data_IF_765983520507
#
_entry.id   IF_765983520507
#
_cell.length_a   1.000
_cell.length_b   1.000
_cell.length_c   1.000
_cell.angle_alpha   90.00
_cell.angle_beta   90.00
_cell.angle_gamma   90.00
#
_symmetry.space_group_name_H-M   'P 1'
#
loop_
_entity.id
_entity.type
_entity.pdbx_description
1 polymer ?
#
# COMPACT_ATOMS: atom_id res chain seq x y z
N UNK A 1 28.30 -10.15 4.92
CA UNK A 1 27.01 -9.84 5.55
C UNK A 1 25.90 -9.15 4.74
N UNK A 2 25.37 -10.77 4.10
CA UNK A 2 24.36 -10.29 3.48
C UNK A 2 23.40 -9.41 4.55
N UNK A 3 23.21 -8.25 3.58
CA UNK A 3 21.58 -7.27 3.98
C UNK A 3 20.67 -7.71 3.78
N UNK A 4 19.85 -9.13 4.76
CA UNK A 4 18.93 -9.50 4.89
C UNK A 4 17.78 -8.29 3.89
N UNK A 5 17.46 -7.99 2.97
CA UNK A 5 16.33 -6.92 2.17
C UNK A 5 15.16 -7.53 2.82
N UNK A 6 14.67 -6.84 4.23
CA UNK A 6 13.41 -7.15 5.02
C UNK A 6 12.27 -6.52 4.06
N UNK A 7 11.97 -6.98 2.99
CA UNK A 7 10.67 -5.98 2.42
C UNK A 7 9.39 -5.89 3.52
N UNK A 8 9.37 -6.40 4.95
CA UNK A 8 8.18 -6.40 6.07
C UNK A 8 8.61 -4.96 6.21
N UNK A 9 9.81 -4.43 6.52
CA UNK A 9 10.22 -3.31 7.31
C UNK A 9 9.73 -1.93 6.39
N UNK A 10 10.24 -2.03 5.09
CA UNK A 10 9.86 -1.15 4.08
C UNK A 10 8.71 -0.70 4.16
N UNK A 11 7.74 -1.04 4.33
CA UNK A 11 6.13 -1.01 4.38
C UNK A 11 5.50 -0.71 5.48
N UNK A 12 6.45 -0.38 6.38
CA UNK A 12 5.47 -0.15 8.28
C UNK A 12 5.34 1.12 8.31
N UNK A 13 3.94 1.32 8.46
CA UNK A 13 4.09 2.84 8.91
C UNK A 13 3.27 2.98 7.73
N UNK A 14 3.35 2.62 6.50
CA UNK A 14 3.18 3.48 5.49
C UNK A 14 1.41 3.56 5.22
N UNK A 15 0.81 2.89 6.18
CA UNK A 15 -0.72 2.97 6.07
C UNK A 15 -1.20 4.47 6.49
N UNK A 16 -0.38 4.66 7.84
CA UNK A 16 -0.74 6.52 8.37
C UNK A 16 0.29 6.98 7.38
N UNK A 17 1.41 7.03 7.03
CA UNK A 17 2.07 8.14 6.40
C UNK A 17 0.78 8.68 4.76
N UNK A 18 0.19 7.66 4.58
CA UNK A 18 -0.77 7.79 2.77
C UNK A 18 -2.12 8.29 3.62
N UNK A 19 -2.28 7.77 4.98
CA UNK A 19 -3.83 8.96 5.36
C UNK A 19 -3.44 10.28 6.24
N UNK A 20 -2.36 10.38 6.63
CA UNK A 20 -1.66 11.64 6.89
C UNK A 20 -1.57 12.55 5.25
N UNK A 21 -1.01 11.80 4.83
CA UNK A 21 -0.78 12.53 3.51
C UNK A 21 -2.32 13.46 2.70
N UNK A 22 -3.44 12.13 2.91
CA UNK A 22 -4.81 12.42 1.96
C UNK A 22 -5.16 13.47 3.00
N UNK A 23 -5.26 13.93 4.49
CA UNK A 23 -5.87 14.58 5.28
C UNK A 23 -5.05 16.01 4.84
N UNK A 24 -3.54 16.08 4.36
CA UNK A 24 -2.91 17.21 4.15
C UNK A 24 -3.25 17.95 2.79
N UNK A 25 -3.50 16.84 2.16
CA UNK A 25 -3.92 17.32 0.93
C UNK A 25 -5.64 17.46 0.11
N UNK A 26 -6.42 17.49 1.55
CA UNK A 26 -7.75 17.51 1.64
C UNK A 26 -8.78 16.22 0.81
N UNK A 27 -7.93 15.22 0.77
CA UNK A 27 -8.58 14.37 -0.03
C UNK A 27 -9.21 13.16 0.87
N UNK A 28 -10.38 12.19 0.61
CA UNK A 28 -11.31 11.32 1.51
C UNK A 28 -10.05 10.22 1.83
N UNK A 29 -10.50 9.80 2.80
CA UNK A 29 -9.77 8.71 3.48
C UNK A 29 -9.58 7.23 1.97
N UNK A 30 -8.15 6.62 2.04
CA UNK A 30 -7.70 5.71 1.66
C UNK A 30 -8.96 4.52 1.38
N UNK A 31 -9.41 3.66 0.92
CA UNK A 31 -10.11 2.38 0.85
C UNK A 31 -9.46 1.33 0.40
N UNK A 32 -8.74 0.38 1.65
CA UNK A 32 -7.95 -0.84 1.43
C UNK A 32 -9.03 -2.08 0.79
N UNK A 33 -8.65 -2.95 -0.06
CA UNK A 33 -9.30 -3.97 -0.09
C UNK A 33 -8.38 -5.42 -0.14
N UNK A 34 -8.26 -6.23 0.14
CA UNK A 34 -7.79 -7.97 0.21
C UNK A 34 -8.36 -8.09 -1.27
N UNK A 35 -7.22 -8.17 -1.95
CA UNK A 35 -7.80 -8.59 -3.84
C UNK A 35 -7.29 -9.76 -4.11
N UNK A 36 -6.94 -10.66 -3.11
CA UNK A 36 -6.09 -12.27 -3.18
C UNK A 36 -5.75 -12.83 -2.00
N UNK A 37 -6.18 -13.76 -1.69
CA UNK A 37 -5.81 -14.84 -0.79
C UNK A 37 -5.13 -16.10 -1.19
N UNK A 38 -3.66 -16.06 -1.41
CA UNK A 38 -3.19 -17.13 -2.10
C UNK A 38 -2.58 -18.47 -1.16
N UNK A 39 -2.57 -19.57 -1.27
CA UNK A 39 -1.96 -20.56 -0.58
C UNK A 39 -2.83 -20.89 0.35
N UNK A 40 -2.11 -21.99 0.85
CA UNK A 40 -2.91 -22.93 2.36
C UNK A 40 -3.01 -22.07 3.39
N UNK A 41 -3.39 -22.89 4.99
CA UNK A 41 -3.93 -22.08 5.69
C UNK A 41 -2.80 -22.01 6.75
N UNK A 42 -1.69 -22.48 6.48
CA UNK A 42 -0.07 -22.29 7.21
C UNK A 42 0.74 -21.69 6.24
N UNK A 43 0.77 -20.94 5.21
CA UNK A 43 1.62 -20.34 4.26
C UNK A 43 0.80 -19.36 3.81
N UNK A 44 -0.36 -18.74 4.13
CA UNK A 44 -1.43 -18.12 3.11
C UNK A 44 -0.69 -16.91 3.72
N UNK A 45 -0.93 -16.02 1.76
CA UNK A 45 -0.28 -14.67 1.14
C UNK A 45 -1.35 -14.14 1.23
N UNK A 46 -0.85 -12.81 0.73
CA UNK A 46 -2.23 -11.75 0.84
C UNK A 46 -1.81 -10.64 -0.08
N UNK A 47 -2.53 -10.31 -1.28
CA UNK A 47 -2.31 -9.12 -1.93
C UNK A 47 -3.60 -8.13 -1.70
N UNK A 48 -3.34 -6.80 -1.21
CA UNK A 48 -4.09 -6.13 -1.02
C UNK A 48 -4.27 -4.62 -2.16
N UNK A 49 -5.22 -4.07 -2.09
CA UNK A 49 -5.38 -2.91 -3.18
C UNK A 49 -5.26 -1.77 -2.30
N UNK A 50 -5.45 -0.14 -2.69
CA UNK A 50 -5.25 0.92 -2.36
C UNK A 50 -6.35 1.50 -3.33
N UNK A 51 -7.49 2.39 -3.17
CA UNK A 51 -8.14 3.20 -4.09
C UNK A 51 -8.27 4.49 -3.17
N UNK A 52 -7.77 5.77 -3.77
CA UNK A 52 -7.99 7.05 -3.55
C UNK A 52 -8.26 8.07 -4.51
N UNK A 53 -9.33 8.81 -3.76
CA UNK A 53 -9.66 10.02 -5.02
C UNK A 53 -8.75 11.05 -4.74
N UNK A 54 -8.27 11.42 -5.49
CA UNK A 54 -7.63 12.69 -6.16
C UNK A 54 -8.03 13.61 -6.94
N UNK A 55 -7.44 14.71 -6.76
CA UNK A 55 -7.79 16.02 -7.90
C UNK A 55 -8.15 15.61 -9.54
N UNK A 56 -6.86 14.67 -10.32
CA UNK A 56 -7.17 14.36 -10.93
C UNK A 56 -7.87 12.63 -11.51
N UNK A 57 -8.64 12.33 -10.66
CA UNK A 57 -9.79 11.10 -10.29
C UNK A 57 -9.20 10.10 -9.35
N UNK A 58 -9.62 8.94 -10.06
CA UNK A 58 -9.14 7.54 -8.80
C UNK A 58 -7.62 6.89 -9.13
N UNK A 59 -7.43 7.35 -8.40
CA UNK A 59 -6.12 6.51 -8.05
C UNK A 59 -6.20 5.00 -8.03
N UNK A 60 -6.02 3.80 -8.30
CA UNK A 60 -5.80 2.41 -7.85
C UNK A 60 -5.07 2.13 -7.42
N UNK A 61 -4.25 1.40 -6.97
CA UNK A 61 -2.29 0.68 -6.61
C UNK A 61 -2.62 -0.29 -6.43
N UNK A 62 -2.17 -1.70 -6.76
CA UNK A 62 -2.10 -2.86 -6.11
C UNK A 62 -0.54 -2.68 -5.10
N UNK A 63 -0.38 -3.45 -4.01
CA UNK A 63 0.93 -3.52 -3.35
C UNK A 63 1.07 -5.35 -3.69
N UNK A 64 2.42 -5.21 -3.22
CA UNK A 64 2.99 -6.26 -3.21
C UNK A 64 2.56 -7.90 -2.29
N UNK A 65 2.42 -8.96 -2.87
CA UNK A 65 2.50 -10.30 -1.85
C UNK A 65 3.28 -10.12 -0.58
N UNK A 66 2.63 -10.30 0.32
CA UNK A 66 2.82 -10.36 1.94
C UNK A 66 2.09 -11.50 2.62
N UNK A 67 2.79 -11.92 3.66
CA UNK A 67 2.11 -13.01 4.35
C UNK A 67 1.08 -12.73 5.78
N UNK A 68 0.97 -11.41 5.80
CA UNK A 68 0.01 -10.83 6.85
C UNK A 68 -0.70 -10.09 5.59
N UNK A 69 -2.10 -9.81 6.12
CA UNK A 69 -2.87 -8.61 5.29
C UNK A 69 -2.84 -7.44 5.98
N UNK A 70 -2.35 -6.94 7.31
CA UNK A 70 -1.37 -5.42 7.94
C UNK A 70 -0.73 -5.50 6.61
N UNK A 71 0.23 -6.43 6.61
CA UNK A 71 1.80 -5.83 5.50
C UNK A 71 1.25 -5.63 3.86
N UNK A 72 0.74 -6.59 4.06
CA UNK A 72 -0.29 -6.21 1.81
C UNK A 72 -0.27 -4.68 1.99
N UNK A 73 -1.59 -4.72 3.40
CA UNK A 73 -2.28 -2.82 3.64
C UNK A 73 -0.96 -1.97 3.37
N UNK A 74 -0.31 -2.15 4.05
CA UNK A 74 0.60 -1.18 4.33
C UNK A 74 1.54 -1.04 3.01
N UNK A 75 2.09 -2.54 2.17
CA UNK A 75 2.69 -2.21 0.85
C UNK A 75 1.94 -1.75 -0.13
N UNK A 76 0.63 -1.95 -0.06
CA UNK A 76 -0.10 -1.03 -1.00
C UNK A 76 -0.10 0.36 -0.59
N UNK A 77 -0.25 1.04 0.03
CA UNK A 77 -0.13 2.32 1.07
C UNK A 77 1.15 2.87 0.42
N UNK A 78 2.19 1.91 0.49
CA UNK A 78 3.54 2.74 0.40
C UNK A 78 3.60 2.60 -1.05
N UNK A 79 3.15 1.47 -2.15
CA UNK A 79 3.22 1.71 -3.99
C UNK A 79 2.02 3.04 -4.07
N UNK A 80 1.10 3.19 -3.36
CA UNK A 80 0.38 4.41 -3.77
C UNK A 80 1.02 5.80 -3.43
N UNK A 81 1.88 5.71 -2.62
CA UNK A 81 2.79 7.15 -1.93
C UNK A 81 4.14 7.10 -3.09
N UNK A 82 4.34 6.11 -3.58
CA UNK A 82 5.20 6.62 -4.78
C UNK A 82 4.62 6.71 -5.61
N UNK A 83 3.71 6.01 -6.35
CA UNK A 83 2.75 6.66 -7.77
C UNK A 83 2.52 7.88 -7.29
N UNK A 84 2.08 8.51 -6.62
CA UNK A 84 1.25 9.91 -6.14
C UNK A 84 2.71 10.96 -6.16
N UNK A 85 3.85 10.74 -5.57
CA UNK A 85 5.46 10.81 -5.63
C UNK A 85 5.61 11.13 -7.19
N UNK A 86 5.68 10.03 -8.08
CA UNK A 86 5.60 10.13 -9.25
C UNK A 86 5.07 10.76 -10.39
N UNK A 87 3.98 10.65 -9.71
CA UNK A 87 3.13 11.91 -10.20
C UNK A 87 2.96 13.58 -10.53
N UNK A 88 3.38 13.52 -9.10
CA UNK A 88 3.75 15.19 -9.53
C UNK A 88 5.08 15.60 -9.70
N UNK A 89 6.09 14.80 -9.68
CA UNK A 89 7.62 15.06 -10.92
C UNK A 89 7.40 15.43 -12.14
N UNK A 90 6.21 14.80 -12.62
CA UNK A 90 6.17 14.06 -14.74
C UNK A 90 5.53 15.83 -14.79
#
# INVERSE_FOLDING_TARGET
>A
MDVEFDPTKECEGAKQKLNELCQREKWPKPTYRVEKEIGPAHDRRFICSVQIIIAEGMLFVMGGEKSRAKDAENSAALATIRSLQESKFS
#
